data_IF_407816117296
#
_entry.id   IF_407816117296
#
_cell.length_a   1.000
_cell.length_b   1.000
_cell.length_c   1.000
_cell.angle_alpha   90.00
_cell.angle_beta   90.00
_cell.angle_gamma   90.00
#
_symmetry.space_group_name_H-M   'P 1'
#
loop_
_entity.id
_entity.type
_entity.pdbx_description
1 polymer ?
#
# COMPACT_ATOMS: atom_id res chain seq x y z
N UNK A 1 19.09 7.61 -6.41
CA UNK A 1 18.04 8.52 -6.59
C UNK A 1 18.18 8.85 -7.92
N UNK A 2 19.34 9.21 -8.85
CA UNK A 2 19.68 9.47 -10.07
C UNK A 2 18.87 8.64 -11.15
N UNK A 3 18.80 7.57 -10.75
CA UNK A 3 17.84 6.33 -11.99
C UNK A 3 16.82 6.55 -11.34
N UNK A 4 15.84 7.32 -10.82
CA UNK A 4 14.29 7.52 -10.91
C UNK A 4 14.35 9.56 -11.64
N UNK A 5 13.51 9.66 -12.24
CA UNK A 5 13.25 10.79 -12.85
C UNK A 5 12.57 11.87 -11.77
N UNK A 6 13.28 13.17 -11.91
CA UNK A 6 13.07 14.64 -11.17
C UNK A 6 10.95 14.56 -11.20
N UNK A 7 10.72 15.29 -10.00
CA UNK A 7 9.18 16.10 -10.58
C UNK A 7 9.19 16.94 -11.35
N UNK A 8 7.72 17.29 -12.48
CA UNK A 8 7.78 18.44 -12.71
C UNK A 8 7.95 19.84 -12.17
N UNK A 9 8.30 20.64 -12.40
CA UNK A 9 8.06 21.81 -11.27
C UNK A 9 6.45 22.45 -12.10
N UNK A 10 5.83 22.92 -10.37
CA UNK A 10 4.37 23.23 -10.79
C UNK A 10 4.58 24.66 -10.83
N UNK A 11 4.03 25.20 -11.76
CA UNK A 11 3.70 26.62 -11.81
C UNK A 11 2.35 27.13 -10.62
N UNK A 12 2.71 27.42 -9.45
CA UNK A 12 2.16 27.72 -8.29
C UNK A 12 1.20 29.17 -8.99
N UNK A 13 1.23 29.79 -9.39
CA UNK A 13 0.66 30.82 -9.86
C UNK A 13 -0.42 31.10 -10.70
N UNK A 14 -0.78 29.55 -11.50
CA UNK A 14 -1.22 29.28 -12.97
C UNK A 14 -2.13 28.39 -11.57
N UNK A 15 -1.93 27.47 -11.43
CA UNK A 15 -2.51 26.83 -9.71
C UNK A 15 -3.37 27.60 -9.35
N UNK A 16 -2.67 28.56 -8.43
CA UNK A 16 -3.84 29.72 -7.39
C UNK A 16 -4.90 29.98 -8.36
N UNK A 17 -4.66 30.66 -9.43
CA UNK A 17 -6.20 31.20 -10.28
C UNK A 17 -6.87 30.01 -10.96
N UNK A 18 -6.55 28.61 -11.50
CA UNK A 18 -7.37 27.88 -11.43
C UNK A 18 -8.30 27.69 -9.88
N UNK A 19 -7.41 26.96 -8.85
CA UNK A 19 -8.20 26.75 -8.13
C UNK A 19 -9.11 27.74 -7.60
N UNK A 20 -9.10 29.21 -7.54
CA UNK A 20 -9.72 30.30 -7.56
C UNK A 20 -11.29 30.25 -8.42
N UNK A 21 -10.41 29.88 -9.50
CA UNK A 21 -11.84 29.52 -10.89
C UNK A 21 -12.71 28.62 -10.69
N UNK A 22 -12.18 27.80 -9.76
CA UNK A 22 -12.97 26.23 -9.55
C UNK A 22 -13.93 26.41 -8.45
N UNK A 23 -13.32 26.93 -7.43
CA UNK A 23 -14.23 28.04 -6.55
C UNK A 23 -15.56 28.80 -6.68
N UNK A 24 -15.17 29.42 -7.80
CA UNK A 24 -16.59 30.80 -8.14
C UNK A 24 -17.29 29.48 -9.01
N UNK A 25 -16.67 28.59 -10.14
CA UNK A 25 -17.84 27.91 -10.50
C UNK A 25 -18.27 26.42 -9.85
N UNK A 26 -17.95 26.17 -8.81
CA UNK A 26 -18.28 25.31 -7.55
C UNK A 26 -19.63 26.01 -7.25
N UNK A 27 -19.40 27.80 -6.29
CA UNK A 27 -20.87 28.23 -6.02
C UNK A 27 -21.82 28.94 -6.50
N UNK A 28 -21.35 28.98 -8.10
CA UNK A 28 -22.46 29.26 -9.33
C UNK A 28 -23.23 27.81 -9.09
N UNK A 29 -22.55 26.79 -9.81
CA UNK A 29 -23.12 25.33 -9.65
C UNK A 29 -24.34 25.11 -8.54
N UNK A 30 -23.77 25.59 -7.19
CA UNK A 30 -24.58 25.47 -6.22
C UNK A 30 -26.14 26.24 -6.07
N UNK A 31 -25.58 27.69 -6.92
CA UNK A 31 -26.94 28.69 -6.62
C UNK A 31 -27.50 27.76 -7.77
N UNK A 32 -27.34 27.50 -8.88
CA UNK A 32 -27.93 26.80 -9.80
C UNK A 32 -29.03 26.11 -9.48
N UNK A 33 -28.41 25.01 -8.30
CA UNK A 33 -29.25 23.86 -7.76
C UNK A 33 -29.91 24.18 -6.69
N UNK A 34 -30.23 25.41 -6.30
CA UNK A 34 -30.67 25.88 -4.80
C UNK A 34 -29.95 25.15 -3.53
N UNK A 35 -28.95 25.42 -3.99
CA UNK A 35 -27.88 24.99 -2.80
C UNK A 35 -27.10 25.84 -1.98
N UNK A 36 -27.46 26.62 -1.05
CA UNK A 36 -27.26 27.53 -0.05
C UNK A 36 -25.85 26.49 0.44
N UNK A 37 -24.52 27.61 0.41
CA UNK A 37 -23.11 26.99 1.36
C UNK A 37 -22.11 28.22 0.52
N UNK A 38 -20.72 27.69 1.94
CA UNK A 38 -20.06 29.02 1.62
C UNK A 38 -18.89 28.20 1.45
N UNK A 39 -17.81 28.35 0.84
CA UNK A 39 -16.73 27.57 1.01
C UNK A 39 -15.55 28.26 1.98
N UNK A 40 -15.62 27.69 3.08
CA UNK A 40 -14.97 27.69 4.09
C UNK A 40 -13.04 28.00 4.42
N UNK A 41 -12.76 26.79 4.03
CA UNK A 41 -11.40 26.54 3.61
C UNK A 41 -11.09 25.50 1.89
N UNK A 42 -9.89 25.31 1.65
CA UNK A 42 -9.67 25.35 -0.20
C UNK A 42 -8.59 24.20 0.18
N UNK A 43 -8.01 23.16 0.22
CA UNK A 43 -6.90 22.19 0.38
C UNK A 43 -6.38 21.65 -0.83
N UNK A 44 -5.43 21.84 -1.73
CA UNK A 44 -5.28 22.18 -3.04
C UNK A 44 -4.22 20.53 -2.98
N UNK A 45 -4.30 19.71 -3.52
CA UNK A 45 -3.55 18.41 -3.66
C UNK A 45 -3.33 18.70 -5.20
N UNK A 46 -2.46 17.71 -5.26
CA UNK A 46 -1.56 17.37 -6.77
C UNK A 46 -3.00 17.08 -8.38
N UNK A 47 -3.61 16.11 -7.76
CA UNK A 47 -4.51 15.35 -8.66
C UNK A 47 -6.08 16.23 -8.26
N UNK A 48 -6.62 16.46 -6.99
CA UNK A 48 -8.09 17.04 -6.37
C UNK A 48 -7.55 18.13 -5.69
N UNK A 49 -8.89 19.10 -5.91
CA UNK A 49 -8.41 20.06 -4.52
C UNK A 49 -9.73 19.97 -3.65
N UNK A 50 -9.82 20.17 -2.72
CA UNK A 50 -10.67 19.98 -1.64
C UNK A 50 -11.41 21.00 -0.71
N UNK A 51 -12.66 21.43 -1.49
CA UNK A 51 -13.23 22.45 -0.79
C UNK A 51 -14.39 22.15 0.56
N UNK A 52 -14.00 22.78 1.59
CA UNK A 52 -14.35 22.53 2.38
C UNK A 52 -15.52 23.56 2.38
N UNK A 53 -17.19 22.93 2.27
CA UNK A 53 -18.27 23.66 2.44
C UNK A 53 -18.91 24.12 3.31
N UNK A 54 -19.66 25.06 4.22
CA UNK A 54 -20.50 24.88 4.96
C UNK A 54 -21.68 25.27 4.22
N UNK A 55 -22.61 24.12 4.89
CA UNK A 55 -24.11 24.61 4.04
C UNK A 55 -24.76 25.26 4.99
N UNK A 56 -25.79 25.96 4.49
CA UNK A 56 -26.89 26.67 5.38
C UNK A 56 -27.96 25.20 6.10
N UNK A 57 -28.77 26.27 6.94
CA UNK A 57 -29.07 24.99 8.08
C UNK A 57 -30.70 24.60 6.87
N UNK A 58 -30.23 22.86 7.54
CA UNK A 58 -31.84 22.54 6.85
C UNK A 58 -31.11 21.91 5.59
N UNK A 59 -30.02 22.18 4.64
CA UNK A 59 -29.79 21.39 3.52
C UNK A 59 -29.24 20.36 4.33
N UNK A 60 -29.83 18.99 3.68
CA UNK A 60 -29.32 17.84 3.27
C UNK A 60 -28.54 17.47 2.62
N UNK A 61 -27.00 16.75 3.32
CA UNK A 61 -26.19 16.15 2.50
C UNK A 61 -26.28 15.32 1.79
N UNK A 62 -27.44 14.41 1.72
CA UNK A 62 -27.82 13.55 0.77
C UNK A 62 -28.58 14.24 -0.25
N UNK A 63 -29.32 15.27 -0.71
CA UNK A 63 -29.72 16.23 -1.61
C UNK A 63 -28.05 16.44 -2.79
N UNK A 64 -27.82 17.08 -1.95
CA UNK A 64 -26.04 17.33 -2.59
C UNK A 64 -25.80 16.06 -3.22
N UNK A 65 -25.17 15.13 -2.47
CA UNK A 65 -24.68 13.75 -2.57
C UNK A 65 -25.70 13.37 -4.53
N UNK A 66 -27.29 13.43 -4.35
CA UNK A 66 -27.77 13.44 -5.26
C UNK A 66 -27.57 13.88 -6.57
N UNK A 67 -27.14 15.18 -6.26
CA UNK A 67 -26.60 16.31 -7.84
C UNK A 67 -25.26 15.72 -7.96
N UNK A 68 -24.19 15.01 -7.09
CA UNK A 68 -22.70 15.09 -7.57
C UNK A 68 -22.66 15.12 -9.03
N UNK A 69 -23.41 13.91 -9.87
CA UNK A 69 -22.89 13.97 -11.37
C UNK A 69 -23.86 15.26 -12.12
N UNK A 70 -24.66 15.88 -11.56
CA UNK A 70 -25.38 17.06 -12.52
C UNK A 70 -24.40 18.45 -12.19
N UNK A 71 -23.86 18.69 -10.31
CA UNK A 71 -22.89 19.46 -10.07
C UNK A 71 -21.56 19.19 -10.98
N UNK A 72 -20.78 18.00 -11.04
CA UNK A 72 -19.62 17.78 -12.18
C UNK A 72 -19.57 18.25 -13.42
N UNK A 73 -20.89 18.17 -13.93
CA UNK A 73 -21.19 18.67 -15.33
C UNK A 73 -21.57 19.81 -15.58
N UNK A 74 -22.26 20.84 -14.46
CA UNK A 74 -21.87 22.14 -14.36
C UNK A 74 -20.50 22.76 -14.79
N UNK A 75 -19.64 22.19 -13.57
CA UNK A 75 -18.07 22.81 -13.48
C UNK A 75 -17.03 22.05 -14.43
N UNK A 76 -17.89 21.15 -15.64
CA UNK A 76 -17.25 20.63 -16.67
C UNK A 76 -15.72 19.36 -16.05
N UNK A 77 -15.94 18.93 -14.69
CA UNK A 77 -15.35 17.72 -14.26
C UNK A 77 -15.87 16.18 -14.55
N UNK A 78 -14.75 15.74 -14.49
CA UNK A 78 -15.34 14.00 -14.94
C UNK A 78 -16.45 13.41 -13.55
N UNK A 79 -15.94 13.94 -12.50
CA UNK A 79 -16.40 13.74 -11.15
C UNK A 79 -16.60 14.24 -10.31
N UNK A 80 -17.34 14.21 -9.10
CA UNK A 80 -17.15 14.84 -8.11
C UNK A 80 -16.95 14.23 -6.44
N UNK A 81 -16.49 13.64 -5.68
CA UNK A 81 -16.52 13.39 -4.06
C UNK A 81 -17.03 14.12 -3.30
N UNK A 82 -18.14 13.27 -2.56
CA UNK A 82 -18.48 14.30 -1.42
C UNK A 82 -18.88 13.74 -0.39
N UNK A 83 -17.41 14.24 0.69
CA UNK A 83 -17.37 13.61 1.82
C UNK A 83 -18.01 14.40 3.01
N UNK A 84 -18.82 14.01 3.94
CA UNK A 84 -19.54 14.22 5.50
C UNK A 84 -18.95 14.31 6.25
N UNK A 85 -17.67 13.77 6.40
CA UNK A 85 -17.08 13.50 7.36
C UNK A 85 -15.74 14.28 8.06
N UNK A 86 -15.43 15.44 7.66
CA UNK A 86 -14.32 16.34 7.39
C UNK A 86 -15.09 17.26 8.96
N UNK A 87 -16.18 17.17 9.51
CA UNK A 87 -16.21 17.64 11.17
C UNK A 87 -16.75 18.95 10.81
N UNK A 88 -16.69 19.67 11.96
CA UNK A 88 -17.88 21.68 12.07
C UNK A 88 -18.76 21.35 11.26
N UNK A 89 -19.82 20.70 11.03
CA UNK A 89 -20.87 21.15 10.42
C UNK A 89 -20.55 21.33 8.58
N UNK A 90 -19.38 20.92 8.11
CA UNK A 90 -19.59 20.96 6.79
C UNK A 90 -19.07 20.07 6.10
N UNK A 91 -19.16 20.03 4.71
CA UNK A 91 -18.65 18.98 3.68
C UNK A 91 -17.65 19.47 3.08
N UNK A 92 -17.27 18.41 2.64
CA UNK A 92 -15.40 17.89 1.76
C UNK A 92 -16.19 17.44 0.14
N UNK A 93 -15.56 18.31 -0.90
CA UNK A 93 -15.97 18.27 -2.04
C UNK A 93 -14.94 18.40 -2.87
N UNK A 94 -14.19 17.18 -3.11
CA UNK A 94 -13.31 16.98 -3.94
C UNK A 94 -13.59 17.25 -5.54
N UNK A 95 -12.80 18.21 -5.79
CA UNK A 95 -13.25 18.27 -7.36
C UNK A 95 -11.71 17.82 -8.32
N UNK A 96 -11.58 17.46 -9.28
CA UNK A 96 -10.37 17.13 -9.98
C UNK A 96 -9.97 18.55 -10.78
N UNK A 97 -8.31 18.36 -10.58
CA UNK A 97 -7.94 19.53 -10.85
C UNK A 97 -7.29 19.45 -12.65
N UNK A 98 -7.50 20.48 -13.27
CA UNK A 98 -7.72 20.56 -14.75
C UNK A 98 -6.51 19.74 -15.19
N UNK A 99 -5.51 20.12 -14.50
CA UNK A 99 -4.52 19.92 -14.79
C UNK A 99 -3.50 18.95 -14.23
N UNK A 100 -4.02 17.87 -13.55
CA UNK A 100 -3.11 16.73 -12.08
C UNK A 100 -1.49 16.67 -12.40
N UNK A 101 -1.31 16.98 -11.52
CA UNK A 101 0.15 16.60 -11.52
C UNK A 101 0.74 14.91 -11.00
N UNK A 102 1.69 14.87 -11.42
CA UNK A 102 2.22 13.18 -11.68
C UNK A 102 3.13 13.49 -10.68
N UNK A 103 2.89 12.50 -9.33
CA UNK A 103 3.43 12.26 -8.53
C UNK A 103 4.36 10.97 -8.71
N UNK A 104 5.80 11.20 -8.40
CA UNK A 104 6.60 10.80 -9.05
C UNK A 104 7.67 10.15 -7.69
N UNK A 105 7.60 9.11 -7.56
CA UNK A 105 8.25 8.22 -6.56
C UNK A 105 10.02 9.02 -6.11
N UNK A 106 10.24 9.48 -6.82
CA UNK A 106 11.24 10.04 -6.40
C UNK A 106 10.90 11.12 -5.30
N UNK A 107 10.37 12.06 -5.39
CA UNK A 107 10.19 13.30 -4.28
C UNK A 107 9.65 12.35 -2.77
N UNK A 108 9.17 11.83 -3.03
CA UNK A 108 8.49 10.59 -1.72
C UNK A 108 9.70 10.11 -0.89
N UNK A 109 10.51 9.21 -2.29
CA UNK A 109 11.61 9.40 -1.62
C UNK A 109 12.68 9.70 -0.59
N UNK A 110 12.88 11.34 -1.40
CA UNK A 110 13.57 12.05 -1.08
C UNK A 110 13.23 12.82 0.18
N UNK A 111 11.68 12.64 0.72
CA UNK A 111 11.53 13.06 2.30
C UNK A 111 11.66 12.38 3.07
N UNK A 112 12.55 11.30 3.24
CA UNK A 112 13.35 10.76 4.33
C UNK A 112 12.50 10.19 5.22
N UNK A 113 10.84 10.01 5.11
CA UNK A 113 9.80 9.67 6.39
C UNK A 113 10.11 8.40 6.62
N UNK A 114 10.48 7.99 5.17
CA UNK A 114 10.70 5.94 5.29
C UNK A 114 11.93 5.52 6.35
N UNK A 115 12.97 6.55 6.46
CA UNK A 115 14.06 6.24 6.94
C UNK A 115 14.56 5.15 7.80
N UNK A 116 13.18 4.96 9.51
CA UNK A 116 13.44 4.57 10.45
C UNK A 116 12.30 3.12 10.34
N UNK A 117 11.39 3.04 9.37
CA UNK A 117 10.91 2.01 9.20
C UNK A 117 11.70 0.64 8.61
N UNK A 118 10.79 -0.62 8.73
CA UNK A 118 11.24 -1.42 8.72
C UNK A 118 11.47 -1.98 7.14
N UNK A 119 10.08 -1.92 6.70
CA UNK A 119 9.49 -2.14 5.42
C UNK A 119 8.53 -1.05 4.80
N UNK A 120 9.65 0.25 4.95
CA UNK A 120 8.48 1.32 4.06
C UNK A 120 8.01 1.21 2.72
N UNK A 121 6.93 1.29 2.57
CA UNK A 121 6.51 1.68 1.25
C UNK A 121 5.89 3.12 0.61
N UNK A 122 6.63 3.94 -0.27
CA UNK A 122 6.15 4.73 -0.32
C UNK A 122 5.23 5.20 -1.36
N UNK A 123 3.95 5.38 -1.14
CA UNK A 123 2.43 5.40 -1.96
C UNK A 123 2.32 6.32 -2.72
N UNK A 124 3.09 7.31 -2.38
CA UNK A 124 2.47 8.68 -3.36
C UNK A 124 2.00 10.00 -2.37
N UNK A 125 0.93 10.63 -2.70
CA UNK A 125 0.79 11.69 -1.81
C UNK A 125 -1.09 12.06 -1.30
N UNK A 126 -0.80 12.37 -0.13
CA UNK A 126 -2.41 12.62 -0.09
C UNK A 126 -3.07 13.80 -0.92
N UNK A 127 -4.31 13.97 -0.71
CA UNK A 127 -5.37 15.11 -0.87
C UNK A 127 -4.49 16.53 -0.94
N UNK A 128 -3.68 16.57 0.40
CA UNK A 128 -3.27 17.84 0.61
C UNK A 128 -1.62 18.01 0.14
N UNK A 129 -0.86 17.02 -0.61
CA UNK A 129 0.36 16.64 -2.00
C UNK A 129 1.26 16.15 -0.09
N UNK A 130 0.91 15.82 0.58
CA UNK A 130 2.09 15.30 1.69
C UNK A 130 2.08 14.11 1.00
N UNK A 131 3.70 13.57 1.31
CA UNK A 131 4.49 11.88 1.06
C UNK A 131 3.57 11.37 1.76
N UNK A 132 2.90 10.24 1.75
CA UNK A 132 2.44 8.84 1.94
C UNK A 132 3.36 7.53 2.17
N UNK A 133 3.71 7.36 3.34
CA UNK A 133 4.88 6.34 3.52
C UNK A 133 4.27 5.67 4.59
N UNK A 134 3.97 4.34 4.18
CA UNK A 134 3.81 3.18 5.57
C UNK A 134 4.85 2.01 5.53
N UNK A 135 4.85 1.58 6.96
CA UNK A 135 5.46 0.99 7.47
C UNK A 135 4.19 -0.52 6.78
N UNK A 136 4.90 -1.40 6.19
CA UNK A 136 4.14 -2.86 5.96
C UNK A 136 3.95 -3.59 7.91
N UNK A 137 5.39 -3.31 8.48
CA UNK A 137 5.54 -4.28 9.60
C UNK A 137 4.28 -3.96 10.93
N UNK A 138 4.04 -2.62 10.57
CA UNK A 138 2.72 -2.08 10.99
C UNK A 138 1.24 -2.12 10.15
N UNK A 139 1.08 -3.03 9.42
CA UNK A 139 -0.31 -3.48 8.61
C UNK A 139 0.73 -4.70 8.08
N UNK A 140 0.33 -5.87 9.13
CA UNK A 140 1.68 -6.82 8.33
C UNK A 140 0.92 -7.95 6.90
N UNK A 141 -0.08 -7.47 6.59
CA UNK A 141 -0.94 -7.87 4.94
C UNK A 141 -1.52 -6.97 4.67
N UNK A 142 -1.64 -6.67 3.17
CA UNK A 142 -2.22 -6.11 2.29
C UNK A 142 -2.57 -6.31 1.51
N UNK A 143 -4.07 -5.78 0.66
CA UNK A 143 -5.09 -5.98 0.18
C UNK A 143 -5.02 -5.16 -1.09
N UNK A 144 -5.09 -5.12 -2.50
CA UNK A 144 -4.86 -4.19 -3.47
C UNK A 144 -5.77 -4.80 -4.54
N UNK A 145 -7.11 -3.68 -4.26
CA UNK A 145 -7.95 -3.87 -5.44
C UNK A 145 -8.47 -3.28 -6.48
N UNK A 146 -8.32 -3.41 -7.71
CA UNK A 146 -8.29 -2.27 -8.38
C UNK A 146 -8.80 -3.01 -9.96
N UNK A 147 -9.72 -1.88 -10.90
CA UNK A 147 -9.85 -2.42 -12.41
C UNK A 147 -8.90 -2.05 -13.00
N UNK A 148 -8.51 -2.85 -14.41
CA UNK A 148 -7.57 -2.36 -15.32
C UNK A 148 -7.56 -1.04 -15.35
N UNK A 149 -6.31 -0.45 -15.72
CA UNK A 149 -6.02 0.80 -16.17
C UNK A 149 -6.09 1.82 -14.24
N UNK A 150 -6.26 1.15 -13.44
CA UNK A 150 -7.11 1.65 -12.04
C UNK A 150 -5.41 2.09 -11.29
N UNK A 151 -4.30 1.94 -11.91
CA UNK A 151 -3.00 1.95 -11.44
C UNK A 151 -2.37 0.78 -10.37
N UNK A 152 -3.46 -0.49 -10.72
CA UNK A 152 -3.00 -1.55 -9.41
C UNK A 152 -1.68 -1.39 -9.84
N UNK A 153 -1.20 -2.36 -11.33
CA UNK A 153 0.28 -2.81 -11.19
C UNK A 153 0.96 -1.83 -10.97
N UNK A 154 0.89 -0.15 -11.00
CA UNK A 154 2.02 0.79 -11.19
C UNK A 154 2.40 0.83 -9.24
N UNK A 155 1.04 1.17 -8.40
CA UNK A 155 1.23 0.82 -6.99
C UNK A 155 2.32 -0.47 -6.80
N UNK A 156 1.70 -1.53 -7.57
CA UNK A 156 2.44 -2.99 -6.75
C UNK A 156 4.10 -2.50 -6.97
N UNK A 157 4.04 -2.09 -8.15
CA UNK A 157 5.68 -1.34 -8.44
C UNK A 157 6.21 -0.55 -8.02
N UNK A 158 5.28 0.69 -7.39
CA UNK A 158 6.11 1.30 -6.36
C UNK A 158 6.08 0.94 -4.95
N UNK A 159 5.52 0.13 -3.95
CA UNK A 159 5.90 -0.63 -2.99
C UNK A 159 6.90 -1.41 -3.44
N UNK A 160 7.50 -2.37 -4.55
CA UNK A 160 8.88 -3.17 -4.84
C UNK A 160 9.78 -2.22 -4.58
N UNK A 161 9.59 -1.20 -5.84
CA UNK A 161 10.91 -0.06 -5.77
C UNK A 161 10.68 0.61 -4.52
N UNK A 162 9.89 0.80 -3.82
CA UNK A 162 10.27 1.23 -2.58
C UNK A 162 11.39 0.45 -1.29
N UNK A 163 11.43 -0.89 -1.33
CA UNK A 163 12.29 -2.06 -1.14
C UNK A 163 13.50 -1.68 -1.60
N UNK A 164 13.16 -2.30 -2.68
CA UNK A 164 14.77 -2.07 -3.96
C UNK A 164 15.32 -1.01 -3.58
N UNK A 165 15.29 0.07 -3.10
CA UNK A 165 15.75 1.36 -3.23
C UNK A 165 16.48 1.51 -1.93
N UNK A 166 15.49 0.67 -0.48
CA UNK A 166 15.65 1.33 0.89
C UNK A 166 16.10 -0.16 1.26
N UNK A 167 16.48 -1.41 0.88
CA UNK A 167 16.57 -2.49 1.89
C UNK A 167 17.82 -3.19 1.11
N UNK A 168 18.41 -4.09 1.48
CA UNK A 168 19.30 -5.05 1.13
C UNK A 168 18.39 -6.65 0.54
N UNK A 169 18.97 -7.70 0.45
CA UNK A 169 18.66 -8.49 -0.27
C UNK A 169 18.83 -9.95 1.21
N UNK A 170 19.60 -9.36 1.94
CA UNK A 170 19.36 -9.87 3.17
C UNK A 170 18.53 -9.52 4.50
N UNK A 171 17.90 -7.94 4.15
CA UNK A 171 17.07 -7.61 5.22
C UNK A 171 15.51 -8.14 4.48
N UNK A 172 15.04 -8.27 3.05
CA UNK A 172 13.82 -8.77 2.93
C UNK A 172 13.88 -9.83 1.39
N UNK A 173 13.08 -10.71 1.23
CA UNK A 173 13.36 -11.36 0.62
C UNK A 173 11.86 -11.61 -0.02
N UNK A 174 11.85 -11.70 -1.18
CA UNK A 174 10.49 -11.47 -2.26
C UNK A 174 10.16 -13.12 -2.47
N UNK A 175 8.81 -13.09 -2.48
CA UNK A 175 8.25 -14.26 -3.03
C UNK A 175 7.43 -13.93 -4.59
N UNK A 176 7.43 -13.43 -5.56
CA UNK A 176 6.53 -13.17 -6.79
C UNK A 176 6.07 -14.06 -7.58
N UNK A 177 4.57 -14.00 -7.44
CA UNK A 177 3.88 -14.74 -8.02
C UNK A 177 3.24 -13.77 -8.99
N UNK A 178 3.26 -14.03 -10.29
CA UNK A 178 2.51 -13.55 -11.34
C UNK A 178 1.88 -14.54 -12.70
N UNK A 179 0.64 -15.31 -11.94
CA UNK A 179 -0.06 -16.33 -13.45
C UNK A 179 0.00 -15.61 -14.66
N UNK A 180 0.24 -14.35 -14.75
CA UNK A 180 0.14 -13.99 -16.51
C UNK A 180 1.30 -13.39 -17.28
N UNK A 181 1.90 -13.40 -15.98
CA UNK A 181 3.68 -13.39 -16.83
C UNK A 181 3.88 -11.76 -17.61
N UNK A 182 2.72 -10.33 -16.84
CA UNK A 182 2.81 -9.25 -17.19
C UNK A 182 3.70 -8.56 -16.18
N UNK A 183 3.96 -8.66 -15.22
CA UNK A 183 3.65 -7.48 -13.95
C UNK A 183 5.24 -7.64 -13.78
N UNK A 184 5.69 -8.89 -13.12
CA UNK A 184 7.09 -9.52 -12.35
C UNK A 184 8.26 -9.86 -13.42
N UNK A 185 8.33 -10.10 -14.67
CA UNK A 185 9.53 -10.14 -15.21
C UNK A 185 10.34 -9.19 -15.73
N UNK A 186 10.40 -7.82 -15.13
CA UNK A 186 11.65 -7.58 -14.94
C UNK A 186 12.28 -7.20 -13.78
N UNK A 187 11.75 -7.91 -12.56
CA UNK A 187 12.03 -8.80 -11.57
C UNK A 187 13.18 -9.77 -11.72
N UNK A 188 12.94 -10.75 -12.60
CA UNK A 188 13.53 -12.01 -12.43
C UNK A 188 14.99 -11.94 -11.88
N UNK A 189 15.74 -11.01 -12.09
CA UNK A 189 17.12 -11.11 -11.99
C UNK A 189 17.76 -10.43 -10.83
N UNK A 190 16.45 -10.34 -9.73
CA UNK A 190 17.21 -8.79 -8.97
C UNK A 190 17.29 -10.47 -7.57
N UNK A 191 19.01 -9.95 -6.60
CA UNK A 191 19.15 -10.72 -5.37
C UNK A 191 18.09 -11.03 -4.51
N UNK A 192 17.05 -10.01 -4.43
CA UNK A 192 16.14 -10.35 -3.51
C UNK A 192 15.17 -11.69 -3.63
N UNK A 193 14.82 -11.76 -4.46
CA UNK A 193 13.55 -12.95 -4.52
C UNK A 193 14.63 -14.00 -4.01
N UNK A 194 13.34 -14.80 -3.17
CA UNK A 194 13.78 -16.05 -2.58
C UNK A 194 13.70 -17.53 -3.69
N UNK A 195 12.64 -17.25 -4.65
CA UNK A 195 12.93 -18.07 -5.72
C UNK A 195 12.36 -17.39 -6.93
N UNK A 196 12.61 -18.13 -8.24
CA UNK A 196 12.14 -17.31 -9.38
C UNK A 196 10.72 -17.00 -9.75
N UNK A 197 10.58 -15.77 -10.38
CA UNK A 197 8.91 -15.37 -10.40
C UNK A 197 8.23 -16.68 -10.86
N UNK A 198 7.25 -16.88 -9.62
CA UNK A 198 5.97 -17.80 -10.02
C UNK A 198 5.17 -17.39 -10.76
N UNK A 199 5.19 -18.57 -11.82
CA UNK A 199 4.02 -18.40 -12.91
C UNK A 199 3.24 -19.64 -12.68
N UNK A 200 3.27 -20.71 -12.49
CA UNK A 200 2.33 -21.68 -12.01
C UNK A 200 1.35 -21.60 -11.04
N UNK A 201 0.09 -21.52 -10.57
CA UNK A 201 -0.71 -21.71 -9.62
C UNK A 201 -0.33 -22.63 -8.80
N UNK A 202 -0.31 -24.01 -9.53
CA UNK A 202 -0.08 -25.40 -8.91
C UNK A 202 1.85 -25.12 -7.80
N UNK A 203 2.60 -24.07 -8.24
CA UNK A 203 3.45 -23.93 -7.92
C UNK A 203 3.43 -22.99 -6.49
N UNK A 204 2.41 -22.08 -7.05
CA UNK A 204 2.03 -21.19 -5.58
C UNK A 204 1.55 -21.36 -4.77
N UNK A 205 1.01 -22.63 -4.29
CA UNK A 205 0.03 -23.34 -3.56
C UNK A 205 1.47 -23.69 -2.27
N UNK A 206 2.35 -24.64 -2.94
CA UNK A 206 3.34 -25.23 -3.09
C UNK A 206 4.28 -23.88 -2.20
N UNK A 207 4.52 -22.72 -2.64
CA UNK A 207 5.09 -21.73 -2.04
C UNK A 207 4.29 -20.91 -0.66
N UNK A 208 2.94 -20.79 -1.20
CA UNK A 208 2.35 -20.59 0.52
C UNK A 208 2.41 -21.23 1.69
N UNK A 209 2.59 -23.08 0.99
CA UNK A 209 2.64 -23.96 2.07
C UNK A 209 4.36 -23.95 2.81
N UNK A 210 5.43 -23.52 1.66
CA UNK A 210 6.34 -23.45 2.48
C UNK A 210 7.11 -21.87 3.28
N UNK A 211 6.19 -21.10 3.19
CA UNK A 211 5.69 -20.31 3.74
C UNK A 211 5.10 -20.31 5.19
N UNK A 212 3.93 -20.89 5.44
CA UNK A 212 3.52 -21.57 6.04
C UNK A 212 4.74 -22.27 7.36
N UNK A 213 5.27 -23.45 6.62
CA UNK A 213 6.40 -23.88 7.25
C UNK A 213 7.44 -23.16 7.89
N UNK A 214 7.81 -21.99 6.99
CA UNK A 214 8.57 -21.08 7.51
C UNK A 214 8.79 -20.42 9.00
N UNK A 215 6.92 -20.09 8.76
CA UNK A 215 6.50 -19.21 9.98
C UNK A 215 6.43 -20.12 11.05
N UNK A 216 6.38 -21.43 11.00
CA UNK A 216 6.47 -22.49 12.34
C UNK A 216 7.74 -22.30 12.85
N UNK A 217 8.94 -22.75 11.93
CA UNK A 217 10.01 -22.91 12.02
C UNK A 217 10.60 -21.48 12.58
N UNK A 218 10.63 -20.32 11.98
CA UNK A 218 10.53 -18.82 13.37
C UNK A 218 10.17 -18.98 14.35
N UNK A 219 8.95 -19.41 14.55
CA UNK A 219 8.24 -19.33 15.92
C UNK A 219 9.38 -20.24 17.08
N UNK A 220 9.32 -21.35 16.22
CA UNK A 220 10.27 -22.22 16.88
C UNK A 220 11.93 -21.61 17.05
N UNK A 221 12.45 -21.11 16.70
CA UNK A 221 13.55 -20.24 16.68
C UNK A 221 13.43 -18.93 17.22
N UNK A 222 12.19 -17.70 17.76
CA UNK A 222 11.85 -16.71 18.55
C UNK A 222 11.88 -17.37 19.89
N UNK A 223 11.27 -18.75 20.20
CA UNK A 223 10.43 -19.23 21.39
C UNK A 223 12.09 -19.57 22.14
N UNK A 224 12.67 -20.62 21.36
CA UNK A 224 14.52 -20.85 21.67
C UNK A 224 15.52 -19.41 21.91
N UNK A 225 14.94 -18.31 21.40
CA UNK A 225 15.76 -17.21 22.03
C UNK A 225 14.81 -16.15 22.74
N UNK A 226 14.08 -16.37 23.50
CA UNK A 226 12.84 -16.30 24.10
C UNK A 226 13.24 -14.32 24.11
N UNK A 227 12.33 -14.39 22.62
CA UNK A 227 12.16 -13.32 22.24
C UNK A 227 9.83 -13.20 21.61
N UNK A 228 9.99 -11.57 21.19
CA UNK A 228 8.37 -11.97 20.79
C UNK A 228 8.75 -11.65 19.07
N UNK A 229 9.37 -11.11 18.54
CA UNK A 229 9.18 -10.82 17.27
C UNK A 229 10.52 -10.88 16.42
N UNK A 230 10.56 -10.93 15.44
CA UNK A 230 12.11 -11.12 13.85
C UNK A 230 13.03 -9.63 14.38
N UNK A 231 12.15 -8.53 14.74
CA UNK A 231 13.10 -7.53 15.66
C UNK A 231 13.72 -7.73 16.40
N UNK A 232 13.49 -7.60 17.53
CA UNK A 232 13.76 -8.23 19.00
C UNK A 232 15.04 -9.51 18.68
N UNK A 233 14.65 -10.56 17.82
CA UNK A 233 15.60 -11.54 17.09
C UNK A 233 16.35 -11.01 16.61
N UNK A 234 16.55 -10.23 15.67
CA UNK A 234 17.45 -9.77 14.81
C UNK A 234 18.52 -8.64 15.27
N UNK A 235 17.78 -7.76 16.39
CA UNK A 235 18.41 -7.11 17.33
C UNK A 235 19.36 -8.06 18.57
N UNK A 236 19.09 -9.21 18.80
CA UNK A 236 20.16 -9.61 19.70
C UNK A 236 20.97 -10.55 18.92
N UNK A 237 20.72 -10.77 17.44
CA UNK A 237 21.56 -11.69 16.73
C UNK A 237 22.65 -10.20 16.16
N UNK A 238 22.63 -9.09 16.53
CA UNK A 238 23.92 -8.06 16.41
C UNK A 238 25.19 -8.84 17.42
N UNK A 239 24.92 -9.00 18.43
CA UNK A 239 25.68 -10.10 19.52
C UNK A 239 25.45 -11.73 19.21
N UNK A 240 26.41 -12.42 18.60
CA UNK A 240 25.91 -14.05 18.09
C UNK A 240 26.13 -14.36 19.27
N UNK A 241 26.89 -14.14 20.56
CA UNK A 241 27.76 -15.13 21.44
C UNK A 241 26.31 -15.00 22.85
N UNK A 242 25.59 -13.84 22.54
CA UNK A 242 24.31 -13.45 23.55
C UNK A 242 23.00 -14.22 22.76
N UNK A 243 23.30 -14.31 22.03
CA UNK A 243 22.10 -14.67 21.16
C UNK A 243 22.48 -16.46 21.26
N UNK A 244 23.67 -17.18 21.38
CA UNK A 244 23.39 -18.39 21.18
C UNK A 244 23.34 -18.81 22.45
N UNK A 245 23.52 -17.97 23.96
CA UNK A 245 23.65 -18.06 25.11
C UNK A 245 22.04 -18.26 25.55
N UNK A 246 21.44 -17.13 25.05
CA UNK A 246 20.07 -16.84 25.58
C UNK A 246 19.41 -18.27 24.90
N UNK A 247 19.72 -18.83 23.71
CA UNK A 247 19.43 -20.14 23.30
C UNK A 247 19.83 -21.32 23.83
N UNK A 248 20.15 -21.71 24.70
CA UNK A 248 21.43 -22.26 25.22
C UNK A 248 21.92 -23.51 24.73
N UNK A 249 22.99 -22.75 23.40
CA UNK A 249 23.32 -23.74 22.83
C UNK A 249 24.93 -23.67 23.12
N UNK A 250 25.48 -24.93 23.70
CA UNK A 250 27.32 -25.27 23.36
C UNK A 250 27.52 -26.21 22.71
N UNK A 251 26.86 -26.70 21.75
CA UNK A 251 27.68 -27.04 20.79
C UNK A 251 27.90 -26.12 19.51
N UNK A 252 30.14 -26.05 19.29
CA UNK A 252 29.64 -25.19 18.64
C UNK A 252 29.38 -25.37 16.76
N UNK A 253 28.98 -26.55 16.27
CA UNK A 253 28.54 -26.52 15.05
C UNK A 253 26.89 -26.34 15.02
N UNK A 254 25.83 -26.19 16.24
CA UNK A 254 24.51 -25.39 16.15
C UNK A 254 24.57 -24.01 16.06
N UNK A 255 25.85 -23.31 16.93
CA UNK A 255 26.18 -22.04 17.36
C UNK A 255 26.59 -21.46 15.48
N UNK A 256 27.13 -22.19 14.75
CA UNK A 256 27.61 -21.33 13.30
C UNK A 256 26.41 -21.72 12.57
N UNK A 257 25.25 -22.66 12.74
CA UNK A 257 24.46 -22.76 11.32
C UNK A 257 23.05 -22.29 12.22
N UNK A 258 23.05 -21.63 13.49
CA UNK A 258 21.99 -21.00 13.99
C UNK A 258 22.33 -19.38 13.13
N UNK A 259 20.98 -18.63 12.58
CA UNK A 259 21.05 -17.39 11.53
C UNK A 259 21.41 -16.43 12.67
N UNK A 260 21.61 -15.66 12.54
CA UNK A 260 22.03 -14.15 13.49
C UNK A 260 21.27 -13.53 13.09
N UNK A 261 20.46 -13.23 11.44
CA UNK A 261 19.35 -12.54 11.07
C UNK A 261 18.42 -13.02 10.29
N UNK A 262 17.34 -12.55 10.17
CA UNK A 262 16.46 -12.52 9.38
C UNK A 262 15.75 -11.85 8.82
N UNK A 263 15.68 -12.07 7.24
CA UNK A 263 15.18 -11.40 6.19
C UNK A 263 13.57 -10.97 6.44
N UNK A 264 12.73 -10.41 6.78
CA UNK A 264 11.53 -9.97 6.33
C UNK A 264 11.33 -11.41 5.03
N UNK A 265 10.22 -12.08 5.02
CA UNK A 265 9.38 -12.79 3.64
C UNK A 265 8.49 -11.70 3.21
N UNK A 266 8.10 -11.27 2.02
CA UNK A 266 7.42 -10.60 1.52
C UNK A 266 6.71 -11.37 0.20
N UNK A 267 5.83 -12.15 0.38
CA UNK A 267 4.47 -12.60 -0.77
C UNK A 267 4.16 -11.75 -1.65
N UNK A 268 3.97 -11.61 -2.41
CA UNK A 268 3.29 -10.36 -3.21
C UNK A 268 2.83 -11.49 -4.35
N UNK A 269 1.10 -11.64 -4.67
CA UNK A 269 0.59 -12.15 -5.68
C UNK A 269 0.06 -11.02 -6.63
N UNK A 270 0.25 -10.83 -7.84
CA UNK A 270 -0.57 -9.83 -8.41
C UNK A 270 -2.03 -10.20 -8.92
N UNK A 271 -2.66 -11.33 -9.09
CA UNK A 271 -4.14 -11.79 -9.35
C UNK A 271 -4.12 -12.93 -8.23
N UNK A 272 -4.56 -12.62 -7.31
CA UNK A 272 -5.32 -13.49 -5.73
C UNK A 272 -6.42 -14.19 -6.65
N UNK A 273 -7.43 -13.73 -7.80
CA UNK A 273 -8.53 -14.62 -8.15
C UNK A 273 -8.12 -15.70 -9.34
N UNK A 274 -7.07 -15.46 -9.86
CA UNK A 274 -6.55 -16.90 -10.71
C UNK A 274 -5.83 -17.88 -9.49
N UNK A 275 -5.26 -17.19 -8.83
CA UNK A 275 -4.82 -18.23 -7.67
C UNK A 275 -6.19 -19.12 -6.54
N UNK A 276 -7.42 -18.42 -6.21
CA UNK A 276 -8.07 -18.58 -5.57
C UNK A 276 -9.24 -19.62 -6.49
N UNK A 277 -9.49 -19.00 -7.99
CA UNK A 277 -10.04 -20.06 -8.54
C UNK A 277 -9.62 -21.30 -8.87
N UNK A 278 -8.22 -21.28 -9.70
CA UNK A 278 -7.60 -22.60 -9.78
C UNK A 278 -7.02 -23.65 -9.03
N UNK A 279 -6.45 -23.24 -7.43
CA UNK A 279 -6.17 -24.16 -6.27
C UNK A 279 -7.63 -24.10 -4.79
N UNK A 280 -8.36 -23.46 -5.11
CA UNK A 280 -9.58 -23.07 -4.15
C UNK A 280 -8.76 -23.22 -2.49
N UNK A 281 -8.85 -24.15 -1.87
CA UNK A 281 -8.38 -24.45 -0.38
C UNK A 281 -6.99 -24.49 -0.09
N UNK A 282 -6.53 -24.86 -1.32
CA UNK A 282 -5.10 -24.91 -1.15
C UNK A 282 -4.44 -23.97 -1.29
N UNK A 283 -4.87 -23.01 -1.63
CA UNK A 283 -4.25 -21.36 -1.75
C UNK A 283 -4.92 -20.66 -0.56
N UNK A 284 -6.37 -20.85 -0.40
CA UNK A 284 -7.23 -19.98 0.60
C UNK A 284 -6.57 -20.50 2.40
N UNK A 285 -6.43 -21.60 2.76
CA UNK A 285 -6.08 -22.36 4.15
C UNK A 285 -5.05 -21.68 4.05
N UNK A 286 -3.41 -21.75 3.77
CA UNK A 286 -2.43 -20.92 3.78
C UNK A 286 -2.10 -19.20 3.77
N UNK A 287 -3.25 -18.69 2.99
CA UNK A 287 -3.08 -17.40 2.95
C UNK A 287 -3.94 -17.14 4.20
N UNK A 288 -4.72 -17.64 4.95
CA UNK A 288 -5.72 -17.34 5.99
C UNK A 288 -4.50 -17.66 6.91
N UNK A 289 -4.17 -18.86 7.58
CA UNK A 289 -3.20 -19.13 8.26
C UNK A 289 -1.81 -18.40 8.55
N UNK A 290 -1.23 -17.50 7.64
CA UNK A 290 -0.46 -16.48 7.27
C UNK A 290 -0.88 -15.05 8.08
N UNK A 291 -1.79 -14.67 6.87
CA UNK A 291 -2.79 -13.76 8.06
C UNK A 291 -2.66 -13.40 9.16
N UNK A 292 -3.24 -14.33 9.70
CA UNK A 292 -3.39 -14.55 11.61
C UNK A 292 -2.50 -15.07 12.33
N UNK A 293 -1.04 -15.18 11.43
CA UNK A 293 0.02 -15.51 13.01
C UNK A 293 1.32 -15.36 12.02
N UNK A 294 1.67 -14.73 11.20
CA UNK A 294 2.84 -14.64 9.96
C UNK A 294 3.34 -13.09 10.54
N UNK A 295 2.63 -11.70 11.68
CA UNK A 295 3.43 -10.85 11.81
C UNK A 295 4.54 -10.85 12.55
N UNK A 296 4.63 -11.70 13.83
CA UNK A 296 5.60 -11.72 14.44
C UNK A 296 7.26 -12.07 14.13
N UNK A 297 6.39 -13.20 13.02
CA UNK A 297 8.23 -13.65 12.32
C UNK A 297 8.34 -13.24 11.17
N UNK A 298 7.89 -12.18 10.65
CA UNK A 298 8.59 -10.79 9.67
C UNK A 298 7.94 -11.99 8.12
N UNK A 299 6.81 -12.65 8.43
CA UNK A 299 6.26 -13.10 7.12
C UNK A 299 5.08 -12.16 6.41
N UNK A 300 5.08 -11.33 5.42
CA UNK A 300 3.88 -10.61 5.19
C UNK A 300 3.58 -11.20 3.56
N UNK A 301 2.13 -10.63 3.46
CA UNK A 301 1.24 -10.46 2.44
C UNK A 301 1.05 -9.57 1.69
N UNK A 302 1.07 -9.38 0.81
CA UNK A 302 0.78 -8.23 -0.30
C UNK A 302 -0.31 -9.02 -1.96
N UNK A 303 -1.76 -8.66 -1.73
CA UNK A 303 -2.32 -9.45 -2.38
C UNK A 303 -2.84 -8.45 -3.31
N UNK A 304 -3.10 -9.01 -4.56
CA UNK A 304 -3.32 -8.04 -5.70
C UNK A 304 -5.18 -8.70 -6.78
N UNK A 305 -5.48 -7.75 -6.50
CA UNK A 305 -6.82 -8.14 -7.87
C UNK A 305 -7.14 -7.63 -9.00
N UNK A 306 -7.61 -7.84 -9.55
CA UNK A 306 -8.94 -6.92 -10.92
C UNK A 306 -10.28 -7.04 -10.29
N UNK A 307 -10.56 -8.45 -9.65
CA UNK A 307 -11.66 -8.97 -9.89
C UNK A 307 -12.17 -8.95 -8.26
N UNK A 308 -12.44 -7.79 -7.48
CA UNK A 308 -12.95 -7.36 -5.70
C UNK A 308 -14.11 -7.74 -6.12
N UNK A 309 -14.36 -9.32 -6.52
CA UNK A 309 -15.45 -10.16 -6.19
C UNK A 309 -15.62 -10.79 -4.60
N UNK A 310 -17.05 -11.09 -3.83
CA UNK A 310 -16.95 -11.68 -2.83
C UNK A 310 -16.27 -13.04 -3.23
N UNK A 311 -16.37 -14.02 -3.72
CA UNK A 311 -15.65 -15.41 -4.40
C UNK A 311 -14.07 -15.09 -4.19
N UNK A 312 -13.60 -14.71 -4.47
CA UNK A 312 -12.52 -13.72 -4.58
C UNK A 312 -11.82 -13.24 -3.36
N UNK A 313 -12.20 -12.35 -2.37
CA UNK A 313 -12.21 -11.66 -1.41
C UNK A 313 -13.27 -12.41 -0.39
N UNK A 314 -12.89 -13.55 0.16
CA UNK A 314 -13.77 -13.81 1.03
C UNK A 314 -13.68 -13.47 2.63
N UNK A 315 -14.93 -13.58 3.12
CA UNK A 315 -14.71 -12.94 4.44
C UNK A 315 -13.27 -13.39 5.08
N UNK A 316 -12.99 -14.50 5.06
CA UNK A 316 -11.71 -15.37 5.76
C UNK A 316 -10.47 -14.30 5.36
N UNK A 317 -10.24 -13.80 4.18
CA UNK A 317 -9.48 -13.08 4.02
C UNK A 317 -9.55 -11.88 4.20
#
# INVERSE_FOLDING_TARGET
>A
MDLLEESEPVDEADRSLTISDQAEQLLEAFSEFGIDGEIQDIDAGPTITLFAVKLARGTKVKSIRGLAEDLARAIEVPSLRIDSNIGQGRIGIEVPNPTPELVRIREILESGRGSKMSLPMYLGKNASGEPMVYDLTKMPHMLIAGTTGSGKSVCINTILMSWLFTKRPDEVKLVLVDPKQVEFDTYKAIPHLACPVVTKTDRAKGVLQWAVHQMESRYTLLKNAKVRSIAEYNKLGEDPVKLCRKMGLTDEREMKLTPKKLPFIVIVVDELADLILEEGKDAEVPIVKIAQKARAVGIHLILATQRPERNVVTGLI
#
